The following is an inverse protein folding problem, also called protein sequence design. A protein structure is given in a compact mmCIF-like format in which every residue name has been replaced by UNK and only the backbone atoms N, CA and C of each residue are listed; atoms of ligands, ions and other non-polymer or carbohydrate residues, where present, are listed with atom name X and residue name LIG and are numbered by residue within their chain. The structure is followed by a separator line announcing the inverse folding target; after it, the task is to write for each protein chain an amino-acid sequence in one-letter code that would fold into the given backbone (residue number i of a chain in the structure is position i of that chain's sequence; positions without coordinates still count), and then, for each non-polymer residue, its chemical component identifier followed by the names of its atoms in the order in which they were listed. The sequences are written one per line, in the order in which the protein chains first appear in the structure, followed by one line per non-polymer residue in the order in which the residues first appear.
data_IF_743654998734
#
_entry.id   IF_743654998734
#
_cell.length_a   1.000
_cell.length_b   1.000
_cell.length_c   1.000
_cell.angle_alpha   90.00
_cell.angle_beta   90.00
_cell.angle_gamma   90.00
#
_symmetry.space_group_name_H-M   'P 1'
#
loop_
_entity.id
_entity.type
_entity.pdbx_description
1 polymer ?
#
# COMPACT_ATOMS: atom_id res chain seq x y z
N UNK A 1 26.71 10.46 -28.31
CA UNK A 1 27.16 9.22 -28.76
C UNK A 1 26.66 8.95 -27.18
N UNK A 2 25.68 7.81 -26.82
CA UNK A 2 24.89 7.11 -25.43
C UNK A 2 26.64 6.02 -24.66
N UNK A 3 27.53 6.90 -23.87
CA UNK A 3 28.23 6.06 -23.42
C UNK A 3 28.08 5.23 -22.14
N UNK A 4 26.99 4.06 -22.26
CA UNK A 4 26.06 3.37 -21.73
C UNK A 4 27.29 2.37 -22.14
N UNK A 5 28.00 1.77 -20.81
CA UNK A 5 28.77 0.49 -20.82
C UNK A 5 28.06 -0.68 -21.60
N UNK A 6 28.64 -1.36 -22.11
CA UNK A 6 27.91 -2.94 -22.59
C UNK A 6 27.75 -3.64 -21.83
N UNK A 7 26.32 -3.81 -21.19
CA UNK A 7 26.14 -4.25 -20.03
C UNK A 7 25.76 -5.55 -19.89
N UNK A 8 24.72 -5.66 -21.25
CA UNK A 8 24.28 -6.66 -21.86
C UNK A 8 24.86 -8.24 -21.70
N UNK A 9 26.15 -8.03 -21.31
CA UNK A 9 26.90 -9.27 -20.99
C UNK A 9 27.27 -9.52 -19.63
N UNK A 10 26.95 -8.39 -18.61
CA UNK A 10 27.24 -8.46 -17.17
C UNK A 10 27.10 -9.49 -16.19
N UNK A 11 28.01 -10.00 -15.70
CA UNK A 11 27.84 -11.23 -14.74
C UNK A 11 26.47 -11.06 -13.84
N UNK A 12 25.77 -12.22 -13.21
CA UNK A 12 24.95 -12.15 -12.30
C UNK A 12 25.94 -11.61 -10.90
N UNK A 13 25.19 -10.52 -10.11
CA UNK A 13 26.00 -10.37 -8.81
C UNK A 13 25.10 -11.13 -7.54
N UNK A 14 24.36 -11.60 -7.75
CA UNK A 14 23.22 -11.98 -6.78
C UNK A 14 24.12 -13.60 -5.90
N UNK A 15 23.17 -14.18 -5.35
CA UNK A 15 23.60 -15.45 -4.80
C UNK A 15 23.83 -16.54 -5.96
N UNK A 16 25.43 -17.19 -5.92
CA UNK A 16 25.47 -17.88 -6.81
C UNK A 16 24.56 -19.21 -7.48
N UNK A 17 23.49 -19.90 -6.40
CA UNK A 17 22.67 -20.59 -6.20
C UNK A 17 21.72 -20.23 -7.47
N UNK A 18 21.00 -18.99 -7.61
CA UNK A 18 20.15 -18.32 -8.16
C UNK A 18 20.69 -17.77 -9.85
N UNK A 19 22.10 -18.24 -9.99
CA UNK A 19 22.17 -17.92 -11.68
C UNK A 19 21.69 -18.43 -12.60
N UNK A 20 21.44 -19.66 -12.46
CA UNK A 20 20.50 -20.58 -13.57
C UNK A 20 18.48 -19.86 -13.77
N UNK A 21 18.92 -19.27 -12.78
CA UNK A 21 17.36 -18.18 -12.76
C UNK A 21 17.38 -17.41 -13.07
N UNK A 22 18.62 -16.82 -13.22
CA UNK A 22 18.70 -15.30 -13.70
C UNK A 22 18.77 -15.54 -15.38
N UNK A 23 19.34 -16.79 -15.55
CA UNK A 23 19.62 -16.98 -16.75
C UNK A 23 18.71 -17.24 -17.43
N UNK A 24 17.64 -17.84 -17.21
CA UNK A 24 16.05 -18.30 -17.36
C UNK A 24 15.44 -17.12 -17.29
N UNK A 25 15.27 -15.94 -16.23
CA UNK A 25 14.91 -14.99 -16.18
C UNK A 25 14.88 -13.86 -17.47
N UNK A 26 16.25 -13.78 -17.76
CA UNK A 26 16.86 -12.75 -18.97
C UNK A 26 16.31 -13.37 -20.53
N UNK A 27 16.51 -15.03 -20.29
CA UNK A 27 16.58 -15.69 -21.59
C UNK A 27 14.28 -15.24 -21.79
N UNK A 28 13.68 -15.03 -21.08
CA UNK A 28 12.24 -14.93 -21.25
C UNK A 28 12.18 -13.77 -21.20
N UNK A 29 13.13 -12.59 -20.37
CA UNK A 29 12.73 -10.96 -20.68
C UNK A 29 13.02 -10.79 -21.91
N UNK A 30 13.91 -11.28 -22.74
CA UNK A 30 14.44 -11.04 -24.24
C UNK A 30 13.91 -11.45 -24.96
N UNK A 31 12.92 -12.82 -24.86
CA UNK A 31 12.06 -13.41 -26.07
C UNK A 31 11.16 -12.56 -26.38
N UNK A 32 10.76 -11.39 -25.39
CA UNK A 32 9.48 -11.04 -25.84
C UNK A 32 9.60 -9.40 -26.48
N UNK A 33 11.02 -9.55 -26.92
CA UNK A 33 11.43 -7.78 -27.37
C UNK A 33 12.60 -7.46 -27.80
N UNK A 34 13.59 -6.56 -28.00
CA UNK A 34 14.31 -6.31 -28.33
C UNK A 34 15.64 -6.94 -27.55
N UNK A 35 16.48 -7.75 -27.59
CA UNK A 35 17.36 -8.37 -27.22
C UNK A 35 18.43 -7.73 -26.65
N UNK A 36 18.84 -6.78 -26.94
CA UNK A 36 19.82 -6.39 -26.56
C UNK A 36 19.74 -4.88 -25.43
N UNK A 37 18.15 -4.44 -26.17
CA UNK A 37 17.87 -3.51 -24.37
C UNK A 37 17.09 -4.25 -23.31
N UNK A 38 16.80 -5.16 -23.85
CA UNK A 38 16.36 -6.15 -22.17
C UNK A 38 16.92 -6.54 -21.71
N UNK A 39 18.34 -7.13 -22.06
CA UNK A 39 19.46 -7.77 -21.31
C UNK A 39 20.44 -6.81 -20.71
N UNK A 40 20.38 -4.77 -21.32
CA UNK A 40 21.34 -4.18 -20.77
C UNK A 40 19.76 -3.84 -19.23
N UNK A 41 18.54 -3.86 -19.71
CA UNK A 41 17.72 -3.46 -18.21
C UNK A 41 17.52 -4.91 -17.09
N UNK A 42 18.01 -5.63 -17.44
CA UNK A 42 18.28 -6.73 -16.65
C UNK A 42 19.37 -6.51 -15.68
N UNK A 43 20.35 -5.72 -16.59
CA UNK A 43 21.76 -5.99 -16.14
C UNK A 43 21.82 -4.72 -15.06
N UNK A 44 20.82 -3.43 -15.55
CA UNK A 44 20.65 -2.74 -14.82
C UNK A 44 19.90 -2.88 -13.37
N UNK A 45 19.11 -3.74 -13.52
CA UNK A 45 17.93 -4.28 -12.17
C UNK A 45 19.36 -5.27 -11.30
N UNK A 46 20.41 -5.87 -12.31
CA UNK A 46 21.14 -6.74 -11.33
C UNK A 46 22.45 -5.99 -10.46
N UNK A 47 22.85 -4.85 -10.89
CA UNK A 47 23.64 -4.24 -10.45
C UNK A 47 22.49 -2.96 -9.52
N UNK A 48 21.66 -2.91 -9.71
CA UNK A 48 21.05 -1.86 -8.71
C UNK A 48 20.57 -2.83 -7.45
N UNK A 49 20.35 -4.11 -7.69
CA UNK A 49 20.23 -4.87 -6.50
C UNK A 49 21.14 -5.60 -5.74
N UNK A 50 21.93 -5.60 -6.46
CA UNK A 50 23.15 -6.48 -5.82
C UNK A 50 24.72 -6.28 -5.57
N UNK A 51 24.84 -5.04 -6.31
CA UNK A 51 26.01 -4.20 -6.03
C UNK A 51 25.50 -3.20 -5.32
N UNK A 52 27.07 -3.52 -3.67
CA UNK A 52 26.62 -2.41 -2.96
C UNK A 52 27.11 -1.20 -2.94
N UNK A 53 27.45 -0.55 -4.24
CA UNK A 53 27.86 0.32 -4.68
C UNK A 53 26.30 1.30 -6.05
N UNK A 54 25.59 -0.17 -6.41
CA UNK A 54 25.10 0.19 -7.93
C UNK A 54 24.05 1.32 -7.74
N UNK A 55 23.71 1.80 -6.35
CA UNK A 55 23.10 3.32 -6.66
C UNK A 55 23.25 4.22 -7.13
N UNK A 56 24.95 4.58 -6.48
CA UNK A 56 25.83 5.43 -6.76
C UNK A 56 26.63 5.26 -8.06
N UNK A 57 27.14 4.26 -8.58
CA UNK A 57 26.90 4.11 -9.78
C UNK A 57 26.19 4.43 -11.08
N UNK A 58 24.74 3.91 -10.90
CA UNK A 58 23.83 4.06 -11.45
C UNK A 58 23.64 5.53 -11.62
N UNK A 59 23.55 6.62 -10.81
CA UNK A 59 23.57 7.94 -10.37
C UNK A 59 24.60 8.78 -10.63
N UNK A 60 26.07 8.04 -10.77
CA UNK A 60 26.89 8.72 -11.34
C UNK A 60 26.93 8.47 -13.50
N UNK A 61 26.61 7.47 -13.72
CA UNK A 61 26.16 7.33 -15.24
C UNK A 61 25.14 8.23 -15.98
N UNK A 62 24.45 8.99 -15.39
CA UNK A 62 23.58 9.97 -15.87
C UNK A 62 24.31 11.34 -15.73
N UNK A 63 25.37 11.62 -15.42
CA UNK A 63 26.39 12.74 -15.69
C UNK A 63 25.50 14.17 -14.90
N UNK A 64 25.35 15.21 -15.89
CA UNK A 64 24.50 15.95 -16.09
C UNK A 64 23.36 16.10 -16.92
N UNK A 65 23.11 14.91 -17.50
CA UNK A 65 21.96 14.64 -18.38
C UNK A 65 20.85 14.14 -17.74
N UNK A 66 19.48 15.11 -17.61
CA UNK A 66 18.55 14.59 -17.43
C UNK A 66 17.66 13.53 -17.60
N UNK A 67 17.67 13.27 -19.23
CA UNK A 67 17.32 12.00 -19.70
C UNK A 67 18.01 10.97 -19.77
N UNK A 68 19.55 11.12 -19.06
CA UNK A 68 19.68 9.63 -18.86
C UNK A 68 19.74 9.02 -17.69
N UNK A 69 19.40 9.75 -16.91
CA UNK A 69 18.54 9.42 -15.24
C UNK A 69 17.16 8.86 -15.57
N UNK A 70 16.45 9.04 -16.44
CA UNK A 70 15.11 8.79 -17.00
C UNK A 70 15.11 7.27 -18.15
N UNK A 71 15.99 7.46 -18.41
CA UNK A 71 16.37 5.96 -19.51
C UNK A 71 16.84 4.89 -18.47
N UNK A 72 18.25 5.17 -17.67
CA UNK A 72 18.33 4.36 -16.89
C UNK A 72 16.97 3.40 -16.07
N UNK A 73 16.49 4.60 -15.41
CA UNK A 73 15.33 4.31 -14.42
C UNK A 73 14.40 3.66 -15.05
N UNK A 74 13.85 3.91 -16.58
CA UNK A 74 12.95 3.45 -17.11
C UNK A 74 13.13 1.69 -17.51
N UNK A 75 14.53 1.56 -17.75
CA UNK A 75 14.89 0.15 -18.28
C UNK A 75 15.03 -0.71 -17.08
N UNK A 76 15.44 -0.19 -15.73
CA UNK A 76 15.08 -0.83 -14.21
C UNK A 76 13.51 -1.02 -14.02
N UNK A 77 13.20 0.07 -14.03
CA UNK A 77 11.65 0.01 -13.80
C UNK A 77 11.33 -1.29 -14.83
N UNK A 78 11.18 -1.30 -15.72
CA UNK A 78 10.74 -1.93 -16.73
C UNK A 78 11.26 -3.60 -16.68
N UNK A 79 12.65 -3.58 -16.47
CA UNK A 79 13.22 -5.36 -16.09
C UNK A 79 12.35 -5.32 -14.61
N UNK A 80 11.79 -4.83 -13.46
CA UNK A 80 11.78 -5.13 -12.10
C UNK A 80 9.97 -5.69 -12.16
N UNK A 81 9.34 -5.15 -13.32
CA UNK A 81 8.05 -5.16 -13.37
C UNK A 81 8.01 -6.56 -14.73
N UNK A 82 8.74 -6.98 -15.19
CA UNK A 82 8.77 -8.11 -16.29
C UNK A 82 9.24 -9.21 -14.95
N UNK A 83 10.21 -9.28 -13.64
CA UNK A 83 10.38 -9.98 -13.18
C UNK A 83 9.41 -10.38 -12.40
N UNK A 84 8.87 -9.44 -11.78
CA UNK A 84 7.46 -9.29 -11.03
C UNK A 84 6.52 -10.34 -11.83
N UNK A 85 6.15 -10.16 -13.05
CA UNK A 85 5.04 -10.98 -14.18
C UNK A 85 5.46 -12.35 -14.13
N UNK A 86 7.01 -12.71 -14.54
CA UNK A 86 7.42 -14.13 -13.63
C UNK A 86 7.18 -14.65 -12.49
N UNK A 87 6.65 -14.07 -11.29
CA UNK A 87 6.47 -14.91 -10.54
C UNK A 87 5.50 -16.11 -10.16
N UNK A 88 4.34 -15.59 -11.73
CA UNK A 88 3.70 -17.30 -11.95
C UNK A 88 3.95 -18.22 -11.87
N UNK A 89 5.40 -18.30 -12.07
CA UNK A 89 6.45 -19.40 -12.60
C UNK A 89 6.94 -20.01 -11.09
N UNK A 90 7.11 -21.32 -10.42
CA UNK A 90 6.94 -21.47 -8.50
C UNK A 90 8.60 -21.34 -9.06
N UNK A 91 9.22 -21.54 -10.37
CA UNK A 91 11.16 -21.74 -10.39
C UNK A 91 11.64 -19.95 -10.27
N UNK A 92 10.53 -19.40 -10.30
CA UNK A 92 11.20 -17.81 -10.49
C UNK A 92 11.21 -17.18 -9.38
N UNK A 93 10.29 -17.68 -8.22
CA UNK A 93 10.02 -16.97 -7.09
C UNK A 93 11.20 -17.06 -5.97
N UNK A 94 12.04 -17.92 -6.21
CA UNK A 94 13.55 -17.68 -5.21
C UNK A 94 14.18 -16.40 -5.81
N UNK A 95 14.09 -16.11 -7.10
CA UNK A 95 15.06 -14.64 -8.01
C UNK A 95 14.35 -13.30 -7.44
N UNK A 96 13.18 -13.72 -8.12
CA UNK A 96 12.18 -12.34 -7.17
C UNK A 96 12.16 -12.11 -5.97
N UNK A 97 12.32 -13.07 -4.69
CA UNK A 97 12.17 -12.77 -3.71
C UNK A 97 13.98 -12.66 -3.08
N UNK A 98 14.67 -12.82 -3.77
CA UNK A 98 16.27 -12.22 -3.69
C UNK A 98 16.64 -10.96 -4.23
N UNK A 99 16.18 -10.24 -5.21
CA UNK A 99 16.18 -9.04 -5.57
C UNK A 99 15.47 -7.95 -4.75
N UNK A 100 14.11 -8.35 -4.71
CA UNK A 100 13.19 -7.47 -3.35
C UNK A 100 13.96 -7.51 -2.09
N UNK A 101 14.52 -8.55 -1.26
CA UNK A 101 15.26 -8.41 -0.28
C UNK A 101 16.36 -7.73 0.17
N UNK A 102 17.17 -7.98 -1.40
CA UNK A 102 18.46 -6.95 -1.78
C UNK A 102 17.75 -5.76 -1.82
N UNK A 103 16.74 -5.47 -2.98
CA UNK A 103 16.17 -3.78 -2.34
C UNK A 103 15.92 -3.50 -1.30
N UNK A 104 15.63 -4.26 -0.70
CA UNK A 104 14.78 -3.71 0.68
C UNK A 104 16.05 -3.32 1.76
N UNK A 105 16.90 -4.25 1.86
CA UNK A 105 18.44 -4.26 2.45
C UNK A 105 18.90 -2.65 2.20
N UNK A 106 19.09 -2.37 1.17
CA UNK A 106 19.01 -0.72 0.42
C UNK A 106 18.39 0.31 0.72
N UNK A 107 17.12 -0.40 0.54
CA UNK A 107 16.14 1.02 1.10
C UNK A 107 16.34 1.38 2.53
N UNK A 108 16.30 0.12 3.28
CA UNK A 108 16.60 0.29 4.78
C UNK A 108 17.32 1.14 5.24
N UNK A 109 19.17 1.05 4.44
CA UNK A 109 20.32 1.38 4.46
C UNK A 109 19.99 2.82 4.38
N UNK A 110 19.57 3.60 3.08
CA UNK A 110 18.93 4.55 2.93
C UNK A 110 18.51 5.17 3.76
N UNK A 111 17.54 4.78 4.22
CA UNK A 111 16.37 5.15 5.14
C UNK A 111 17.13 5.83 6.80
N UNK A 112 18.35 5.07 6.80
CA UNK A 112 19.09 4.63 7.89
C UNK A 112 20.05 6.26 8.00
N UNK A 113 20.24 6.68 6.66
CA UNK A 113 21.39 7.52 6.33
C UNK A 113 20.62 8.93 6.00
N UNK A 114 19.30 8.98 6.17
CA UNK A 114 18.35 10.04 6.38
C UNK A 114 17.90 10.10 7.71
N UNK A 115 18.21 9.55 8.70
CA UNK A 115 17.68 9.25 10.27
C UNK A 115 15.98 8.95 10.03
N UNK A 116 15.44 8.21 9.11
CA UNK A 116 14.30 7.86 8.88
C UNK A 116 14.21 5.88 9.70
N UNK A 117 14.70 5.31 9.68
CA UNK A 117 15.01 4.32 10.64
C UNK A 117 15.96 4.27 11.36
N UNK A 118 14.87 3.48 12.76
CA UNK A 118 14.32 2.67 13.02
C UNK A 118 12.92 3.91 12.29
N UNK A 119 11.81 3.11 11.46
CA UNK A 119 10.39 3.59 11.61
C UNK A 119 9.73 3.97 12.94
N UNK A 120 9.40 5.38 12.96
CA UNK A 120 9.00 5.93 14.26
C UNK A 120 7.84 5.27 14.67
N UNK A 121 8.05 5.22 16.12
CA UNK A 121 7.60 4.13 17.14
C UNK A 121 5.87 5.74 17.81
N UNK A 122 5.28 5.75 17.87
CA UNK A 122 4.29 6.40 18.18
C UNK A 122 4.75 6.95 19.59
N UNK A 123 5.40 7.86 20.06
CA UNK A 123 6.09 8.63 20.96
C UNK A 123 4.20 8.97 21.89
N UNK A 124 4.56 8.59 23.04
CA UNK A 124 3.53 8.75 24.44
C UNK A 124 2.74 10.52 23.93
N UNK A 125 1.68 10.46 24.29
CA UNK A 125 0.89 11.57 24.19
C UNK A 125 1.72 13.11 25.00
N UNK A 126 2.13 13.42 24.13
CA UNK A 126 2.93 14.83 24.13
C UNK A 126 2.99 15.11 23.58
N UNK A 127 3.08 16.90 23.42
CA UNK A 127 2.62 17.63 21.88
C UNK A 127 4.32 17.27 21.41
N UNK A 128 5.13 17.49 21.80
CA UNK A 128 6.69 17.61 21.06
C UNK A 128 6.40 16.33 20.36
N UNK A 129 5.89 14.98 19.97
CA UNK A 129 5.38 14.33 19.64
C UNK A 129 4.89 14.13 17.91
N UNK A 130 4.07 15.10 17.59
CA UNK A 130 3.02 15.71 16.59
C UNK A 130 4.31 16.62 15.66
N UNK A 131 5.06 17.12 16.32
CA UNK A 131 5.94 18.06 15.52
C UNK A 131 6.89 17.48 15.13
N UNK A 132 7.52 16.23 15.52
CA UNK A 132 8.75 15.29 15.38
C UNK A 132 7.85 14.38 14.17
N UNK A 133 6.76 14.15 14.65
CA UNK A 133 6.23 13.33 13.64
C UNK A 133 5.66 13.71 12.14
N UNK A 134 5.51 15.00 12.08
CA UNK A 134 5.06 16.08 10.81
C UNK A 134 6.80 15.64 9.93
N UNK A 135 7.63 16.15 10.96
CA UNK A 135 9.37 16.69 10.35
C UNK A 135 9.74 15.07 9.67
N UNK A 136 9.74 14.21 10.73
CA UNK A 136 9.86 12.77 9.68
C UNK A 136 8.79 12.23 8.48
N UNK A 137 7.72 12.95 8.66
CA UNK A 137 6.86 12.50 7.39
C UNK A 137 7.47 13.40 6.51
N UNK A 138 7.58 14.96 6.61
CA UNK A 138 8.19 15.55 5.14
C UNK A 138 9.55 14.92 4.67
N UNK A 139 10.44 14.98 5.84
CA UNK A 139 11.54 14.02 5.59
C UNK A 139 11.78 12.79 4.64
N UNK A 140 10.33 12.04 4.87
CA UNK A 140 10.44 10.89 4.36
C UNK A 140 10.11 11.06 2.17
N UNK A 141 8.86 12.03 2.55
CA UNK A 141 8.55 12.75 1.57
C UNK A 141 9.54 12.90 -0.02
N UNK A 142 10.82 14.16 0.73
CA UNK A 142 11.89 14.59 0.42
C UNK A 142 12.63 13.69 -0.16
N UNK A 143 12.79 12.15 0.72
CA UNK A 143 13.37 11.20 0.67
C UNK A 143 12.76 10.68 -0.66
N UNK A 144 11.69 10.48 -0.88
CA UNK A 144 11.10 9.80 -1.58
C UNK A 144 10.87 11.00 -2.91
N UNK A 145 11.60 12.29 -3.42
CA UNK A 145 11.36 13.08 -4.38
C UNK A 145 12.76 12.65 -4.53
N UNK A 146 13.61 12.35 -3.79
CA UNK A 146 15.59 12.13 -4.54
C UNK A 146 15.41 11.07 -5.46
N UNK A 147 16.92 11.26 -6.23
CA UNK A 147 17.30 10.19 -7.30
C UNK A 147 17.60 8.96 -6.51
N UNK A 148 17.97 8.76 -5.38
CA UNK A 148 18.15 7.45 -4.70
C UNK A 148 17.07 6.67 -4.52
N UNK A 149 16.08 7.93 -3.60
CA UNK A 149 15.03 6.96 -3.14
C UNK A 149 13.64 6.99 -4.13
N UNK A 150 13.76 7.88 -5.00
CA UNK A 150 12.86 7.54 -5.97
C UNK A 150 12.88 6.28 -7.22
N UNK A 151 13.85 6.08 -7.24
CA UNK A 151 14.89 4.77 -8.26
C UNK A 151 14.64 3.36 -6.67
N UNK A 152 15.11 3.52 -6.15
CA UNK A 152 14.79 2.47 -5.37
C UNK A 152 13.45 1.89 -4.61
N UNK A 153 12.99 3.39 -4.41
CA UNK A 153 11.31 3.23 -4.10
C UNK A 153 10.30 2.37 -5.07
N UNK A 154 10.48 3.28 -6.55
CA UNK A 154 10.05 2.58 -7.73
C UNK A 154 10.15 1.74 -8.01
N UNK A 155 11.75 1.46 -8.33
CA UNK A 155 12.01 -0.48 -8.46
C UNK A 155 11.16 -1.42 -7.46
N UNK A 156 11.23 -1.09 -5.78
CA UNK A 156 10.77 -2.31 -5.41
C UNK A 156 9.20 -2.16 -5.43
N UNK A 157 8.46 -1.23 -5.54
CA UNK A 157 6.92 -1.25 -6.20
C UNK A 157 6.58 -1.83 -6.92
N UNK A 158 7.42 -1.45 -8.46
CA UNK A 158 7.30 -2.73 -9.76
C UNK A 158 7.91 -3.80 -9.38
N UNK A 159 8.79 -4.22 -8.65
CA UNK A 159 8.86 -5.83 -8.54
C UNK A 159 7.87 -6.46 -7.78
N UNK A 160 7.15 -5.78 -6.95
CA UNK A 160 5.95 -6.16 -5.93
C UNK A 160 4.66 -6.03 -7.33
N UNK A 161 4.52 -5.04 -8.78
CA UNK A 161 3.55 -4.89 -9.26
C UNK A 161 2.38 -6.01 -9.80
N UNK A 162 2.75 -7.15 -10.01
CA UNK A 162 2.15 -8.39 -9.92
C UNK A 162 1.11 -8.97 -8.92
N UNK A 163 1.78 -8.69 -7.90
CA UNK A 163 1.17 -9.36 -6.48
C UNK A 163 -0.18 -7.94 -5.55
N UNK A 164 0.46 -6.80 -6.15
CA UNK A 164 -0.44 -5.27 -6.32
C UNK A 164 -1.49 -5.58 -6.87
N UNK A 165 -1.59 -5.93 -7.71
CA UNK A 165 -2.46 -5.91 -8.75
C UNK A 165 -3.15 -7.39 -8.44
N UNK A 166 -2.42 -8.11 -7.82
CA UNK A 166 -3.62 -9.26 -8.03
C UNK A 166 -4.61 -9.20 -6.59
N UNK A 167 -4.24 -8.62 -5.49
CA UNK A 167 -4.33 -8.31 -4.22
C UNK A 167 -5.56 -7.52 -4.39
N UNK A 168 -5.23 -6.17 -5.32
CA UNK A 168 -6.13 -5.49 -6.08
C UNK A 168 -7.48 -5.76 -7.10
N UNK A 169 -6.96 -7.00 -7.26
CA UNK A 169 -8.20 -7.33 -8.17
C UNK A 169 -9.14 -7.96 -7.54
N UNK A 170 -8.72 -8.70 -6.44
CA UNK A 170 -9.12 -9.27 -5.15
C UNK A 170 -10.12 -8.47 -4.58
N UNK A 171 -9.78 -7.52 -4.46
CA UNK A 171 -10.41 -6.46 -3.54
C UNK A 171 -12.06 -6.03 -4.30
N UNK A 172 -11.75 -5.56 -5.17
CA UNK A 172 -12.37 -5.40 -6.22
C UNK A 172 -13.91 -6.19 -6.76
N UNK A 173 -13.21 -7.31 -7.23
CA UNK A 173 -14.42 -8.43 -6.95
C UNK A 173 -15.04 -8.47 -5.31
N UNK A 174 -14.33 -8.51 -4.32
CA UNK A 174 -15.48 -8.70 -3.15
C UNK A 174 -16.23 -7.67 -2.37
N UNK A 175 -15.72 -6.91 -3.05
CA UNK A 175 -17.02 -4.97 -3.15
C UNK A 175 -18.04 -5.21 -4.03
N UNK A 176 -18.34 -6.71 -4.90
CA UNK A 176 -19.08 -6.60 -5.77
C UNK A 176 -19.76 -5.84 -6.02
N UNK A 177 -19.53 -5.29 -7.19
CA UNK A 177 -19.56 -3.85 -8.13
C UNK A 177 -20.03 -2.44 -7.70
N UNK A 178 -19.42 -2.43 -6.46
CA UNK A 178 -19.79 -1.46 -5.77
C UNK A 178 -18.31 0.05 -6.39
N UNK A 179 -17.68 -0.44 -6.93
CA UNK A 179 -16.56 0.48 -6.79
C UNK A 179 -15.41 0.14 -7.96
N UNK A 180 -14.76 1.05 -8.73
CA UNK A 180 -14.29 0.26 -10.14
C UNK A 180 -12.69 0.12 -9.75
N UNK A 181 -12.07 -0.82 -10.31
CA UNK A 181 -10.76 -0.83 -10.14
C UNK A 181 -9.90 0.07 -9.81
N UNK A 182 -10.09 1.01 -11.48
CA UNK A 182 -9.24 2.28 -11.69
C UNK A 182 -9.39 3.33 -10.10
N UNK A 183 -10.80 3.66 -9.24
CA UNK A 183 -10.86 3.92 -7.75
C UNK A 183 -10.13 3.44 -6.63
N UNK A 184 -9.51 2.01 -6.88
CA UNK A 184 -8.95 1.53 -6.09
C UNK A 184 -7.39 1.25 -6.06
N UNK A 185 -6.86 0.92 -7.66
CA UNK A 185 -5.53 1.32 -7.56
C UNK A 185 -4.79 2.49 -7.32
N UNK A 186 -5.12 3.55 -7.31
CA UNK A 186 -4.10 4.71 -6.61
C UNK A 186 -4.00 4.61 -5.13
N UNK A 187 -5.41 4.36 -4.28
CA UNK A 187 -4.72 4.08 -2.87
C UNK A 187 -4.62 2.42 -2.78
N UNK A 188 -4.17 1.60 -3.31
CA UNK A 188 -3.43 0.44 -3.41
C UNK A 188 -1.78 0.51 -3.50
N UNK A 189 -1.80 1.36 -4.66
CA UNK A 189 -0.30 2.19 -4.71
C UNK A 189 -0.06 3.32 -3.24
N UNK A 190 -0.79 4.16 -2.45
CA UNK A 190 -0.33 4.94 -1.65
C UNK A 190 -0.19 3.78 -0.24
N UNK A 191 -0.99 2.99 -0.60
CA UNK A 191 -0.88 2.11 0.82
C UNK A 191 0.71 1.07 0.89
N UNK A 192 0.88 0.72 -0.54
CA UNK A 192 2.37 0.00 -0.36
C UNK A 192 3.34 1.33 -0.53
N UNK A 193 3.52 2.38 -0.61
CA UNK A 193 4.16 3.74 -0.29
C UNK A 193 4.61 3.78 0.86
N UNK A 194 3.40 3.58 1.73
CA UNK A 194 3.04 3.37 3.40
C UNK A 194 3.66 2.33 3.92
N UNK A 195 3.50 0.89 3.22
CA UNK A 195 4.31 0.02 3.48
C UNK A 195 5.94 -0.23 3.48
N UNK A 196 6.41 0.59 2.32
CA UNK A 196 7.76 0.99 2.10
C UNK A 196 8.30 1.43 3.30
N UNK A 197 7.39 3.23 4.00
CA UNK A 197 7.85 3.72 4.87
C UNK A 197 7.88 3.07 6.20
N UNK A 198 6.83 1.96 6.40
CA UNK A 198 7.28 0.94 8.02
C UNK A 198 7.57 0.20 7.91
N UNK A 199 8.06 -0.36 6.93
CA UNK A 199 8.92 -2.08 6.67
C UNK A 199 10.12 -2.03 7.92
N UNK A 200 9.82 -3.00 9.00
CA UNK A 200 10.96 -3.33 9.55
C UNK A 200 11.47 -4.41 9.24
N UNK A 201 12.37 -4.35 8.72
CA UNK A 201 12.86 -6.00 8.65
C UNK A 201 13.54 -6.83 9.61
N UNK A 202 13.46 -6.48 10.84
CA UNK A 202 13.75 -6.68 12.31
C UNK A 202 13.00 -7.33 13.05
N UNK A 203 11.56 -6.77 12.01
CA UNK A 203 10.09 -7.29 13.10
C UNK A 203 8.98 -8.74 11.86
N UNK A 204 9.40 -8.46 10.93
CA UNK A 204 8.85 -9.00 9.66
C UNK A 204 9.65 -10.26 8.76
N UNK A 205 9.05 -11.40 8.57
CA UNK A 205 10.11 -12.10 7.74
C UNK A 205 10.19 -11.79 6.38
N UNK A 206 9.62 -11.19 5.72
CA UNK A 206 9.53 -10.67 4.28
C UNK A 206 8.14 -9.55 4.10
N UNK A 207 8.82 -8.44 2.95
CA UNK A 207 8.08 -7.23 2.74
C UNK A 207 6.73 -7.72 1.95
N UNK A 208 6.89 -8.86 1.60
CA UNK A 208 5.37 -9.11 0.29
C UNK A 208 4.14 -9.60 1.38
N UNK A 209 4.55 -9.98 2.67
CA UNK A 209 3.81 -10.78 3.49
C UNK A 209 3.29 -9.38 4.52
N UNK A 210 4.70 -8.04 4.54
CA UNK A 210 3.77 -7.48 5.81
C UNK A 210 3.04 -6.15 4.46
N UNK A 211 3.24 -6.29 2.88
CA UNK A 211 2.05 -5.64 2.16
C UNK A 211 1.30 -6.30 2.14
N UNK A 212 0.86 -7.13 1.75
CA UNK A 212 -0.16 -7.84 1.99
C UNK A 212 -0.92 -7.91 3.01
N UNK A 213 -0.61 -7.95 4.29
CA UNK A 213 -1.09 -7.79 5.12
C UNK A 213 -1.88 -6.56 5.63
N UNK A 214 -0.97 -5.18 5.16
CA UNK A 214 -1.64 -3.98 5.11
C UNK A 214 -2.66 -3.72 3.69
N UNK A 215 -2.46 -4.43 3.06
CA UNK A 215 -3.42 -4.26 1.71
C UNK A 215 -4.90 -5.22 2.50
N UNK A 216 -4.46 -6.59 2.87
CA UNK A 216 -5.65 -7.37 3.48
C UNK A 216 -6.71 -6.36 4.13
N UNK A 217 -5.63 -5.81 4.96
CA UNK A 217 -6.37 -4.96 6.38
C UNK A 217 -7.26 -3.79 6.18
N UNK A 218 -6.31 -2.86 4.70
CA UNK A 218 -7.32 -1.61 4.32
C UNK A 218 -8.62 -2.27 4.22
N UNK A 219 -8.93 -3.25 3.20
CA UNK A 219 -9.89 -3.98 2.54
C UNK A 219 -10.71 -4.78 3.51
N UNK A 220 -10.31 -5.57 3.91
CA UNK A 220 -11.61 -5.33 5.56
C UNK A 220 -12.10 -4.21 5.86
N UNK A 221 -11.12 -3.08 6.01
CA UNK A 221 -11.81 -1.78 6.54
C UNK A 221 -12.93 -1.49 5.62
N UNK A 222 -12.75 -1.77 4.49
CA UNK A 222 -13.43 -1.09 2.95
C UNK A 222 -14.67 -1.73 2.64
N UNK A 223 -14.89 -3.13 2.89
CA UNK A 223 -15.81 -3.65 3.17
C UNK A 223 -16.74 -3.86 4.07
N UNK A 224 -16.39 -3.14 5.32
CA UNK A 224 -16.70 -2.67 6.35
C UNK A 224 -17.59 -1.30 6.32
N UNK A 225 -16.82 -0.16 5.51
CA UNK A 225 -17.73 0.73 5.18
C UNK A 225 -18.50 0.29 4.01
N UNK A 226 -17.99 -0.07 2.85
CA UNK A 226 -19.26 -0.29 2.25
C UNK A 226 -20.65 -1.24 2.88
N UNK A 227 -21.19 -2.24 4.01
CA UNK A 227 -21.59 -2.68 4.96
C UNK A 227 -21.90 -1.68 5.17
N UNK A 228 -21.36 -0.88 5.79
CA UNK A 228 -22.03 0.47 6.84
C UNK A 228 -22.52 1.53 6.13
N UNK A 229 -22.23 1.56 4.67
CA UNK A 229 -22.78 2.98 3.79
C UNK A 229 -24.11 2.73 2.92
N UNK A 230 -24.11 1.38 2.91
CA UNK A 230 -25.63 1.06 1.80
C UNK A 230 -26.80 1.27 2.83
N UNK A 231 -26.67 2.28 3.38
CA UNK A 231 -28.04 1.93 4.62
C UNK A 231 -28.59 3.76 4.31
N UNK A 232 -27.84 4.77 3.75
CA UNK A 232 -28.71 5.64 3.02
C UNK A 232 -29.01 5.92 2.19
N UNK A 233 -28.91 5.12 0.87
CA UNK A 233 -28.73 5.30 -0.38
C UNK A 233 -30.53 4.71 -0.75
N UNK A 234 -30.80 3.19 0.05
CA UNK A 234 -32.33 3.00 -0.09
C UNK A 234 -33.56 3.95 0.33
N UNK A 235 -33.11 5.44 1.32
CA UNK A 235 -34.46 5.82 1.63
C UNK A 235 -34.69 7.06 0.91
N UNK A 236 -33.20 7.80 0.48
CA UNK A 236 -33.37 8.49 -0.95
C UNK A 236 -33.56 8.39 -2.02
N UNK A 237 -33.46 7.14 -2.48
CA UNK A 237 -33.93 6.67 -4.13
C UNK A 237 -35.06 6.75 -4.23
N UNK A 238 -36.04 6.50 -3.32
CA UNK A 238 -37.51 6.58 -3.48
C UNK A 238 -38.33 7.83 -3.37
N UNK A 239 -36.89 9.01 -2.73
CA UNK A 239 -37.58 10.40 -2.55
C UNK A 239 -37.25 11.56 -3.85
N UNK A 240 -35.95 10.34 -5.02
CA UNK A 240 -36.17 11.10 -6.21
C UNK A 240 -36.21 10.73 -7.37
N UNK A 241 -36.87 10.24 -7.49
CA UNK A 241 -37.82 9.41 -9.09
C UNK A 241 -38.77 10.08 -9.39
N UNK A 242 -39.20 11.37 -8.59
CA UNK A 242 -40.32 12.39 -8.91
C UNK A 242 -39.81 13.50 -9.40
N UNK A 243 -38.75 13.61 -9.44
CA UNK A 243 -37.69 15.29 -10.05
C UNK A 243 -36.59 15.17 -11.04
N UNK A 244 -36.32 14.23 -11.72
CA UNK A 244 -34.98 14.31 -12.45
C UNK A 244 -35.22 13.87 -13.91
N UNK A 245 -36.26 14.33 -14.11
CA UNK A 245 -35.89 14.13 -15.85
C UNK A 245 -35.19 15.95 -16.38
N UNK A 246 -34.29 15.95 -16.96
CA UNK A 246 -33.41 16.44 -17.40
C UNK A 246 -31.89 17.40 -16.85
N UNK A 247 -31.09 16.73 -17.15
CA UNK A 247 -29.74 17.05 -16.72
C UNK A 247 -28.29 16.08 -16.97
N UNK A 248 -28.16 15.57 -17.60
CA UNK A 248 -26.83 14.50 -17.38
C UNK A 248 -25.84 15.90 -17.31
N UNK A 249 -24.83 15.43 -16.25
CA UNK A 249 -23.37 15.38 -15.81
C UNK A 249 -22.92 14.66 -15.22
N UNK A 250 -21.57 14.41 -15.70
CA UNK A 250 -20.86 13.20 -15.42
C UNK A 250 -19.99 13.36 -14.02
N UNK A 251 -19.70 14.92 -13.99
CA UNK A 251 -19.09 15.14 -12.72
C UNK A 251 -19.55 15.46 -11.76
N UNK A 252 -20.82 15.25 -11.88
CA UNK A 252 -22.06 15.48 -10.39
C UNK A 252 -22.44 14.30 -9.72
N UNK A 253 -22.31 12.85 -10.46
CA UNK A 253 -21.98 11.43 -10.28
C UNK A 253 -20.47 11.69 -9.29
N UNK A 254 -19.42 11.79 -9.89
CA UNK A 254 -18.36 11.76 -9.14
C UNK A 254 -18.34 12.73 -7.69
N UNK A 255 -18.85 13.68 -7.56
CA UNK A 255 -18.51 14.97 -6.56
C UNK A 255 -19.88 13.56 -5.31
N UNK A 256 -21.24 12.94 -5.60
CA UNK A 256 -21.87 12.19 -4.79
C UNK A 256 -21.54 10.99 -4.66
N UNK A 257 -20.38 10.62 -5.26
CA UNK A 257 -19.97 9.07 -4.58
C UNK A 257 -18.39 9.53 -4.33
N UNK A 258 -18.02 10.50 -4.38
CA UNK A 258 -16.34 11.43 -3.17
C UNK A 258 -17.51 11.74 -1.92
N UNK A 259 -18.51 12.14 -1.85
CA UNK A 259 -19.15 12.55 -0.59
C UNK A 259 -19.96 11.52 -0.48
N UNK A 260 -20.45 10.52 -0.42
CA UNK A 260 -20.65 9.36 -0.47
C UNK A 260 -19.37 8.32 0.62
N UNK A 261 -18.45 8.27 -0.08
CA UNK A 261 -17.19 7.84 0.77
C UNK A 261 -16.90 8.30 1.56
N UNK A 262 -16.62 9.69 1.88
CA UNK A 262 -16.28 10.73 2.93
C UNK A 262 -17.62 10.60 3.63
N UNK A 263 -18.63 10.12 3.71
CA UNK A 263 -19.78 10.10 4.68
C UNK A 263 -19.30 8.17 5.11
N UNK A 264 -19.42 7.56 4.35
CA UNK A 264 -19.21 6.53 5.04
C UNK A 264 -17.99 6.24 5.92
N UNK A 265 -16.88 7.10 5.50
CA UNK A 265 -16.03 6.78 5.93
C UNK A 265 -15.81 7.52 7.74
N UNK A 266 -16.43 8.21 7.83
CA UNK A 266 -17.00 9.18 8.95
C UNK A 266 -18.09 8.19 9.81
N UNK A 267 -18.68 7.77 9.50
CA UNK A 267 -19.85 6.77 9.96
C UNK A 267 -19.17 5.53 10.85
N UNK A 268 -18.21 5.30 9.95
CA UNK A 268 -17.35 4.05 10.73
C UNK A 268 -16.51 3.93 12.05
N UNK A 269 -15.62 5.51 11.59
CA UNK A 269 -15.19 5.97 12.12
C UNK A 269 -16.33 6.17 14.13
N UNK A 270 -17.19 6.78 13.77
CA UNK A 270 -18.25 7.39 15.11
C UNK A 270 -18.59 5.46 15.15
N UNK A 271 -18.54 5.01 14.97
CA UNK A 271 -19.43 3.28 15.54
C UNK A 271 -18.24 2.72 16.36
N UNK A 272 -16.87 2.76 15.57
CA UNK A 272 -15.89 2.37 16.27
C UNK A 272 -15.27 3.37 17.66
N UNK A 273 -15.65 4.22 17.47
CA UNK A 273 -15.18 5.08 18.63
C UNK A 273 -16.05 5.25 19.82
N UNK A 274 -17.23 4.30 19.64
CA UNK A 274 -18.38 3.73 20.78
C UNK A 274 -17.82 2.14 21.43
N UNK A 275 -16.79 1.82 20.97
CA UNK A 275 -16.21 0.21 21.21
C UNK A 275 -15.10 0.85 22.36
N UNK A 276 -15.53 -0.33 23.54
CA UNK A 276 -14.34 0.07 24.61
C UNK A 276 -12.71 0.72 24.34
N UNK A 277 -12.06 0.99 24.77
CA UNK A 277 -10.95 1.94 24.71
C UNK A 277 -9.89 0.74 23.90
N UNK A 278 -9.43 -0.05 24.38
CA UNK A 278 -9.10 -1.89 24.38
C UNK A 278 -9.33 -1.82 22.64
N UNK A 279 -10.72 -2.38 22.21
CA UNK A 279 -10.97 -2.89 20.75
C UNK A 279 -10.84 -1.40 20.04
N UNK A 280 -11.48 -0.29 20.34
CA UNK A 280 -11.61 0.58 19.64
C UNK A 280 -9.66 1.06 19.06
N UNK A 281 -9.52 1.49 20.30
CA UNK A 281 -7.14 1.37 19.29
C UNK A 281 -6.92 0.59 18.72
N UNK A 282 -7.49 -1.03 19.18
CA UNK A 282 -6.66 -2.30 17.93
C UNK A 282 -7.62 -1.66 16.87
N UNK A 283 -8.95 -1.67 16.81
CA UNK A 283 -9.30 -1.58 15.28
C UNK A 283 -9.09 -0.59 14.45
N UNK A 284 -8.63 0.60 15.52
CA UNK A 284 -8.39 2.12 14.44
C UNK A 284 -6.51 1.69 13.76
N UNK A 285 -6.32 1.13 14.56
CA UNK A 285 -4.27 0.91 14.01
C UNK A 285 -4.61 -0.53 13.47
N UNK A 286 -5.36 -1.23 13.37
CA UNK A 286 -5.62 -2.03 12.65
C UNK A 286 -6.28 -1.82 11.03
N UNK A 287 -7.11 -1.10 10.91
CA UNK A 287 -8.58 -0.79 9.87
C UNK A 287 -7.57 0.55 9.06
N UNK A 288 -6.40 1.45 10.04
CA UNK A 288 -6.16 2.62 9.66
C UNK A 288 -7.21 3.66 9.90
N UNK A 289 -7.72 3.30 10.70
CA UNK A 289 -8.77 4.38 10.52
C UNK A 289 -8.45 5.86 12.55
N UNK A 290 -6.72 5.69 12.20
CA UNK A 290 -6.20 6.89 12.30
C UNK A 290 -6.14 8.17 11.29
N UNK A 291 -5.46 8.98 11.89
CA UNK A 291 -5.75 10.43 11.19
C UNK A 291 -4.03 10.10 9.73
N UNK A 292 -3.31 9.42 10.18
CA UNK A 292 -2.15 8.74 9.14
C UNK A 292 -2.86 7.56 8.04
N UNK A 293 -4.25 7.34 8.67
CA UNK A 293 -4.64 6.22 7.69
C UNK A 293 -4.37 4.80 7.05
N UNK A 294 -2.98 4.30 8.54
CA UNK A 294 -2.04 3.27 8.19
C UNK A 294 -2.60 1.69 8.88
N UNK A 295 -2.70 1.43 8.02
CA UNK A 295 -3.14 -0.38 8.96
C UNK A 295 -1.65 -1.01 9.82
N UNK A 296 -1.94 -1.68 10.69
CA UNK A 296 -0.63 -2.01 11.59
C UNK A 296 -0.67 -3.59 11.68
N UNK A 297 0.25 -4.15 11.53
CA UNK A 297 0.18 -5.82 11.56
C UNK A 297 -0.52 -6.01 13.18
N UNK A 298 -0.73 -7.67 13.01
CA UNK A 298 -1.20 -8.02 14.68
C UNK A 298 0.16 -8.06 15.80
N UNK A 299 1.09 -8.42 15.17
CA UNK A 299 2.55 -7.99 16.02
C UNK A 299 2.94 -6.72 16.23
N UNK A 300 2.69 -5.54 15.08
CA UNK A 300 3.26 -4.48 15.65
C UNK A 300 2.19 -4.05 16.62
N UNK A 301 0.60 -4.20 16.37
CA UNK A 301 -0.21 -3.67 17.37
C UNK A 301 0.39 -4.35 18.72
N UNK A 302 0.74 -5.68 18.76
CA UNK A 302 0.84 -6.71 20.20
C UNK A 302 2.15 -5.97 20.78
N UNK A 303 3.53 -5.38 19.95
CA UNK A 303 4.54 -4.58 20.47
C UNK A 303 3.80 -3.68 20.70
N UNK A 304 3.02 -2.46 20.80
CA UNK A 304 2.81 -1.65 20.35
C UNK A 304 2.31 -1.62 21.71
N UNK A 305 1.19 -2.45 22.01
CA UNK A 305 0.04 -2.57 23.39
C UNK A 305 0.24 -2.83 24.54
N UNK A 306 1.79 -3.98 24.37
CA UNK A 306 2.57 -4.29 25.36
C UNK A 306 1.82 -5.86 25.47
N UNK A 307 1.02 -6.54 24.65
CA UNK A 307 0.36 -7.67 24.91
C UNK A 307 0.78 -8.74 24.24
N UNK A 308 0.28 -10.15 23.99
CA UNK A 308 0.75 -11.07 22.68
C UNK A 308 -0.25 -10.52 21.60
N UNK A 309 -0.07 -11.31 20.77
CA UNK A 309 -0.33 -11.27 19.41
C UNK A 309 -1.90 -11.43 19.14
N UNK A 310 -1.31 -12.98 20.22
CA UNK A 310 -3.21 -13.87 20.18
C UNK A 310 -4.31 -12.79 20.72
N UNK A 311 -3.53 -11.86 21.82
CA UNK A 311 -4.58 -11.07 23.01
C UNK A 311 -4.94 -9.44 21.82
N UNK A 312 -4.34 -9.27 21.15
CA UNK A 312 -4.80 -8.46 19.79
C UNK A 312 -5.33 -9.18 19.11
N UNK A 313 -5.48 -10.40 18.73
CA UNK A 313 -6.33 -11.33 17.44
C UNK A 313 -7.92 -11.06 17.98
N UNK A 314 -7.80 -11.79 19.88
CA UNK A 314 -9.47 -12.11 20.25
C UNK A 314 -9.66 -10.70 20.59
N UNK A 315 -9.00 -9.75 20.14
CA UNK A 315 -9.68 -7.96 20.85
C UNK A 315 -10.30 -7.48 19.48
N UNK A 316 -9.19 -8.20 18.61
CA UNK A 316 -10.15 -7.29 17.01
C UNK A 316 -11.29 -8.21 16.78
N UNK A 317 -11.37 -9.39 17.09
CA UNK A 317 -12.49 -10.26 16.80
C UNK A 317 -13.28 -9.66 17.72
N UNK A 318 -13.73 -9.60 18.57
CA UNK A 318 -14.91 -8.75 19.80
C UNK A 318 -15.64 -7.41 19.28
N UNK A 319 -14.15 -6.55 18.73
CA UNK A 319 -14.53 -5.12 17.99
C UNK A 319 -15.72 -5.85 17.11
N UNK A 320 -14.69 -6.32 16.24
CA UNK A 320 -15.74 -6.61 15.28
C UNK A 320 -17.06 -7.17 15.31
N UNK A 321 -17.28 -8.29 15.95
CA UNK A 321 -18.68 -9.37 16.55
C UNK A 321 -19.86 -7.89 17.08
N UNK A 322 -19.09 -6.92 17.79
CA UNK A 322 -19.57 -6.16 18.51
C UNK A 322 -20.28 -4.83 17.73
N UNK A 323 -19.01 -4.59 16.73
CA UNK A 323 -19.91 -3.81 15.27
C UNK A 323 -20.42 -4.17 14.43
N UNK A 324 -20.95 -5.64 14.41
CA UNK A 324 -21.70 -6.45 13.37
C UNK A 324 -23.26 -6.32 14.06
N UNK A 325 -23.00 -6.52 15.45
CA UNK A 325 -24.16 -6.87 16.54
C UNK A 325 -25.12 -5.37 16.00
N UNK A 326 -24.08 -4.47 16.25
CA UNK A 326 -24.63 -2.80 16.02
C UNK A 326 -25.26 -2.62 15.22
N UNK A 327 -25.09 -3.58 13.88
CA UNK A 327 -24.94 -3.27 12.54
C UNK A 327 -26.66 -3.85 12.45
N UNK A 328 -26.80 -5.13 13.12
CA UNK A 328 -28.00 -6.09 13.11
C UNK A 328 -29.27 -5.49 13.68
N UNK A 329 -28.83 -4.17 15.11
CA UNK A 329 -29.47 -3.98 15.55
C UNK A 329 -30.18 -2.45 15.11
N UNK A 330 -29.36 -1.86 14.65
CA UNK A 330 -29.95 -0.86 13.58
C UNK A 330 -30.60 -1.48 12.61
N UNK A 331 -29.99 -2.51 12.09
CA UNK A 331 -30.52 -2.95 10.37
C UNK A 331 -32.28 -3.42 11.28
N UNK A 332 -32.60 -4.13 11.80
CA UNK A 332 -33.86 -3.98 12.57
C UNK A 332 -34.53 -2.98 13.06
N UNK A 333 -34.29 -1.87 13.73
CA UNK A 333 -34.89 -0.44 14.17
C UNK A 333 -35.48 0.01 13.08
N UNK A 334 -34.51 0.03 11.83
CA UNK A 334 -34.95 0.55 10.81
C UNK A 334 -36.32 -0.15 9.82
N UNK A 335 -36.16 -0.97 9.92
CA UNK A 335 -37.25 -2.28 9.59
C UNK A 335 -38.83 -2.13 10.22
N UNK A 336 -38.39 -1.75 11.42
CA UNK A 336 -39.45 -1.38 12.74
C UNK A 336 -40.16 0.06 12.47
N UNK A 337 -39.43 0.88 11.69
CA UNK A 337 -39.56 2.75 11.50
C UNK A 337 -39.83 3.26 12.62
N UNK A 338 -39.20 2.78 14.08
CA UNK A 338 -38.65 3.71 15.08
C UNK A 338 -37.43 3.98 14.82
N UNK A 339 -37.08 5.28 14.24
CA UNK A 339 -35.80 6.22 14.43
C UNK A 339 -35.64 6.64 15.85
N UNK A 340 -35.22 6.86 16.75
CA UNK A 340 -34.94 7.88 18.01
C UNK A 340 -34.53 8.66 17.62
N UNK A 341 -35.45 9.83 18.53
CA UNK A 341 -35.86 11.28 17.91
C UNK A 341 -34.21 11.99 18.40
N UNK A 342 -33.94 12.31 16.90
CA UNK A 342 -32.61 12.95 16.78
C UNK A 342 -32.49 14.44 18.17
N UNK A 343 -31.51 13.74 18.81
CA UNK A 343 -31.28 14.56 20.22
C UNK A 343 -30.12 15.68 19.58
N UNK A 344 -29.91 15.90 18.80
CA UNK A 344 -28.70 16.95 18.01
C UNK A 344 -29.72 18.56 17.66
N UNK A 345 -31.39 18.46 18.55
CA UNK A 345 -31.54 20.00 18.45
C UNK A 345 -32.04 20.86 19.82
N UNK A 346 -30.45 20.25 20.85
CA UNK A 346 -30.79 22.04 21.71
C UNK A 346 -30.11 22.44 21.90
N UNK A 347 -29.93 23.71 21.58
CA UNK A 347 -28.81 24.89 22.47
C UNK A 347 -28.52 25.58 20.83
N UNK A 348 -28.71 26.99 20.65
CA UNK A 348 -29.18 27.85 21.33
C UNK A 348 -30.26 28.35 20.00
#
# INVERSE_FOLDING_TARGET
MSNTPDLAHSPFLGPPALAGCWDEFIARYTKKGWFGVNAENAALLNQLAFDPNGVQELLSLQGTDPQAYRRIRSGIEDAARALSKETRHSEMRPLHRAVVAALITQWTDLKRRHGLYPPPQRAKSDGVGVATARDIRERYHALLRSPEGSLLAGTLLLAEDALIAAETSRVTRRLASRVREDDVRPIAHDLALQSLYKFDPARSDHFNTFLIGGMKQYLAGQVLFTLLGTRRSTTERQLGEESAETLTDDRTSDLLDELAQVDASQHVRRLVDRLPPKEREVLRLRFGLTDDRVCHSLADISWRLGCTKQNVQQTQQRGLERCRSWCQELADDAIRGDLPPDTSSRGR
#
